data_IF_841758053809
#
_entry.id   IF_841758053809
#
_cell.length_a   1.000
_cell.length_b   1.000
_cell.length_c   1.000
_cell.angle_alpha   90.00
_cell.angle_beta   90.00
_cell.angle_gamma   90.00
#
_symmetry.space_group_name_H-M   'P 1'
#
loop_
_entity.id
_entity.type
_entity.pdbx_description
1 polymer ?
#
# COMPACT_ATOMS: atom_id res chain seq x y z
N UNK A 1 39.96 35.00 -47.19
CA UNK A 1 40.07 33.89 -45.97
C UNK A 1 38.65 33.52 -45.52
N UNK A 2 38.69 32.36 -45.03
CA UNK A 2 37.00 31.40 -45.34
C UNK A 2 36.81 31.23 -43.76
N UNK A 3 35.51 31.00 -43.22
CA UNK A 3 35.08 30.26 -42.07
C UNK A 3 33.73 29.95 -42.79
N UNK A 4 33.62 29.12 -42.96
CA UNK A 4 31.71 28.40 -43.37
C UNK A 4 31.98 27.17 -41.99
N UNK A 5 31.18 27.61 -41.29
CA UNK A 5 30.53 26.08 -39.83
C UNK A 5 30.02 24.70 -41.12
N UNK A 6 30.33 24.13 -40.34
CA UNK A 6 30.08 22.65 -41.21
C UNK A 6 29.53 21.48 -39.80
N UNK A 7 28.36 20.76 -40.27
CA UNK A 7 27.67 20.25 -39.26
C UNK A 7 28.31 19.00 -39.19
N UNK A 8 27.69 18.92 -37.77
CA UNK A 8 27.50 17.44 -36.66
C UNK A 8 26.22 16.96 -36.89
N UNK A 9 26.30 15.67 -37.75
CA UNK A 9 24.97 14.89 -37.65
C UNK A 9 25.61 13.00 -37.98
N UNK A 10 25.90 12.52 -37.14
CA UNK A 10 25.97 10.64 -37.02
C UNK A 10 26.02 10.52 -35.65
N UNK A 11 25.00 9.90 -34.99
CA UNK A 11 25.22 9.19 -34.16
C UNK A 11 23.66 8.48 -33.02
N UNK A 12 22.60 8.22 -34.04
CA UNK A 12 21.53 7.84 -33.42
C UNK A 12 21.08 6.38 -33.42
N UNK A 13 21.76 5.46 -33.56
CA UNK A 13 21.38 3.80 -33.78
C UNK A 13 22.33 2.58 -32.95
N UNK A 14 22.91 3.22 -31.38
CA UNK A 14 23.42 1.96 -30.49
C UNK A 14 22.59 2.33 -29.49
N UNK A 15 21.32 2.86 -29.20
CA UNK A 15 20.77 2.78 -27.77
C UNK A 15 19.43 2.12 -27.07
N UNK A 16 18.92 1.57 -28.74
CA UNK A 16 17.78 0.85 -28.50
C UNK A 16 18.13 -0.89 -27.95
N UNK A 17 19.26 -0.94 -28.24
CA UNK A 17 19.41 -2.83 -27.90
C UNK A 17 19.83 -2.63 -26.31
N UNK A 18 20.50 -2.29 -25.57
CA UNK A 18 20.80 -2.01 -24.31
C UNK A 18 19.48 -2.16 -22.96
N UNK A 19 18.92 -1.64 -23.46
CA UNK A 19 17.36 -1.69 -22.02
C UNK A 19 17.07 -3.15 -21.97
N UNK A 20 16.80 -4.09 -22.89
CA UNK A 20 16.25 -5.05 -22.50
C UNK A 20 16.87 -6.45 -21.43
N UNK A 21 18.01 -6.30 -20.57
CA UNK A 21 18.57 -7.00 -20.00
C UNK A 21 18.58 -7.67 -18.79
N UNK A 22 17.79 -7.00 -17.38
CA UNK A 22 18.07 -7.25 -16.33
C UNK A 22 16.56 -6.54 -15.85
N UNK A 23 15.29 -7.13 -16.14
CA UNK A 23 14.31 -7.88 -15.33
C UNK A 23 14.05 -9.11 -15.29
N UNK A 24 14.72 -9.97 -14.81
CA UNK A 24 14.11 -11.45 -14.45
C UNK A 24 12.80 -11.81 -14.65
N UNK A 25 12.26 -12.45 -15.73
CA UNK A 25 10.86 -12.67 -15.69
C UNK A 25 10.13 -13.01 -14.39
N UNK A 26 8.61 -12.16 -14.05
CA UNK A 26 7.96 -13.15 -13.05
C UNK A 26 7.43 -14.59 -13.65
N UNK A 27 7.60 -15.36 -13.07
CA UNK A 27 7.05 -16.63 -13.29
C UNK A 27 6.09 -17.38 -12.44
N UNK A 28 5.61 -17.98 -13.11
CA UNK A 28 3.85 -18.68 -12.37
C UNK A 28 4.72 -19.83 -11.37
N UNK A 29 3.91 -19.41 -10.08
CA UNK A 29 4.68 -20.27 -9.11
C UNK A 29 4.42 -21.87 -9.25
N UNK A 30 3.22 -22.09 -9.91
CA UNK A 30 3.00 -23.62 -10.28
C UNK A 30 3.74 -24.30 -11.61
N UNK A 31 3.75 -23.64 -12.76
CA UNK A 31 4.62 -24.05 -13.43
C UNK A 31 5.85 -23.34 -14.16
N UNK A 32 6.42 -22.41 -13.25
CA UNK A 32 7.88 -21.61 -13.66
C UNK A 32 7.81 -20.80 -14.95
N UNK A 33 6.82 -20.98 -16.04
CA UNK A 33 6.91 -20.19 -17.24
C UNK A 33 6.46 -18.98 -16.98
N UNK A 34 7.11 -17.98 -17.71
CA UNK A 34 7.24 -16.64 -17.54
C UNK A 34 5.53 -16.23 -18.39
N UNK A 35 5.01 -14.76 -18.21
CA UNK A 35 4.09 -14.72 -19.14
C UNK A 35 4.77 -14.47 -20.69
N UNK A 36 5.30 -14.14 -21.02
CA UNK A 36 6.39 -14.31 -22.71
C UNK A 36 6.10 -15.79 -23.29
N UNK A 37 6.31 -16.92 -22.56
CA UNK A 37 6.31 -17.73 -22.71
C UNK A 37 4.87 -18.65 -22.54
N UNK A 38 3.90 -17.78 -22.25
CA UNK A 38 2.28 -18.15 -22.01
C UNK A 38 1.74 -17.48 -23.00
N UNK A 39 2.56 -16.30 -24.05
CA UNK A 39 1.38 -15.45 -24.67
C UNK A 39 0.25 -14.61 -24.12
N UNK A 40 1.06 -14.12 -22.42
CA UNK A 40 0.20 -13.76 -21.70
C UNK A 40 0.67 -12.25 -21.17
N UNK A 41 -0.10 -11.04 -20.95
CA UNK A 41 0.34 -9.57 -20.83
C UNK A 41 1.07 -9.33 -19.44
N UNK A 42 -0.28 -10.36 -18.69
CA UNK A 42 -0.28 -9.83 -16.87
C UNK A 42 -0.33 -11.54 -16.03
N UNK A 43 0.40 -11.61 -15.28
CA UNK A 43 0.25 -12.89 -14.38
C UNK A 43 -1.12 -12.29 -13.07
N UNK A 44 -1.70 -13.73 -12.93
CA UNK A 44 -2.91 -13.27 -12.01
C UNK A 44 -1.87 -13.94 -10.24
N UNK A 45 -2.25 -13.01 -9.19
CA UNK A 45 -1.59 -12.82 -7.76
C UNK A 45 -2.70 -13.75 -7.16
N UNK A 46 -1.89 -14.01 -6.16
CA UNK A 46 -2.80 -15.11 -4.76
C UNK A 46 -4.07 -14.03 -4.44
N UNK A 47 -5.23 -14.20 -4.42
CA UNK A 47 -6.05 -13.49 -4.18
C UNK A 47 -6.25 -13.57 -2.49
N UNK A 48 -5.72 -14.30 -1.58
CA UNK A 48 -5.54 -13.99 -0.06
C UNK A 48 -4.52 -13.42 -0.10
N UNK A 49 -3.05 -13.59 -0.61
CA UNK A 49 -1.85 -13.28 0.38
C UNK A 49 -0.87 -12.16 -0.63
N UNK A 50 -1.26 -12.07 -2.08
CA UNK A 50 -0.85 -11.69 -3.07
C UNK A 50 0.47 -11.95 -3.30
N UNK A 51 0.65 -12.98 -2.73
CA UNK A 51 2.77 -12.82 -2.80
C UNK A 51 3.17 -14.13 -4.15
N UNK A 52 2.29 -14.50 -4.39
CA UNK A 52 2.48 -15.56 -5.76
C UNK A 52 2.39 -15.63 -6.78
N UNK A 53 2.62 -15.41 -7.73
CA UNK A 53 2.20 -15.11 -9.18
C UNK A 53 1.81 -16.64 -9.82
N UNK A 54 0.88 -16.60 -10.35
CA UNK A 54 0.28 -17.91 -11.14
C UNK A 54 -0.06 -17.35 -13.05
N UNK A 55 0.17 -17.79 -13.74
CA UNK A 55 -0.55 -17.79 -14.90
C UNK A 55 -2.13 -18.17 -15.11
N UNK A 56 -2.79 -18.85 -14.33
CA UNK A 56 -4.24 -18.91 -14.25
C UNK A 56 -4.50 -19.52 -12.90
N UNK A 57 -6.09 -19.79 -12.75
CA UNK A 57 -6.43 -20.03 -11.27
C UNK A 57 -6.53 -21.81 -11.25
N UNK A 58 -6.16 -22.64 -12.22
CA UNK A 58 -5.70 -23.85 -12.55
C UNK A 58 -4.08 -24.04 -11.70
N UNK A 59 -3.49 -23.59 -12.10
CA UNK A 59 -2.11 -22.95 -11.35
C UNK A 59 -1.98 -23.29 -10.35
N UNK A 60 -3.03 -21.97 -9.52
CA UNK A 60 -3.11 -21.57 -8.33
C UNK A 60 -3.43 -23.21 -7.42
N UNK A 61 -4.79 -23.24 -8.33
CA UNK A 61 -5.23 -24.83 -8.02
C UNK A 61 -4.30 -25.90 -7.36
N UNK A 62 -3.38 -26.05 -8.37
CA UNK A 62 -2.33 -27.35 -8.80
C UNK A 62 -1.31 -27.09 -7.45
N UNK A 63 -1.19 -25.59 -7.28
CA UNK A 63 0.12 -25.12 -6.31
C UNK A 63 -0.22 -25.49 -4.93
N UNK A 64 -1.41 -25.07 -4.94
CA UNK A 64 -2.07 -24.40 -3.50
C UNK A 64 -1.93 -25.81 -2.11
N UNK A 65 -1.62 -27.10 -2.64
CA UNK A 65 -1.04 -28.08 -1.12
C UNK A 65 0.20 -27.26 -0.64
N UNK A 66 1.19 -26.99 -1.74
CA UNK A 66 2.50 -26.17 -1.49
C UNK A 66 2.05 -24.92 -0.97
N UNK A 67 1.36 -23.89 -1.84
CA UNK A 67 1.41 -22.68 -0.75
C UNK A 67 0.37 -22.34 -0.20
N UNK A 68 -0.52 -23.25 0.41
CA UNK A 68 -1.57 -22.83 1.41
C UNK A 68 -0.57 -22.93 2.98
N UNK A 69 0.37 -23.35 3.10
CA UNK A 69 1.32 -22.83 4.37
C UNK A 69 1.97 -21.52 4.25
N UNK A 70 2.40 -21.50 2.54
CA UNK A 70 2.74 -19.80 2.96
C UNK A 70 2.13 -18.72 2.68
N UNK A 71 0.82 -19.22 2.47
CA UNK A 71 0.24 -18.22 2.32
C UNK A 71 -1.25 -17.73 3.61
N UNK A 72 -1.07 -18.91 4.06
CA UNK A 72 -1.64 -19.21 5.87
C UNK A 72 -0.16 -18.43 6.71
N UNK A 73 1.13 -18.24 6.16
CA UNK A 73 2.47 -17.58 7.11
C UNK A 73 1.67 -16.18 6.68
N UNK A 74 1.40 -15.64 5.61
CA UNK A 74 1.63 -14.51 5.09
C UNK A 74 0.38 -14.02 5.49
N UNK A 75 -0.76 -14.41 5.13
CA UNK A 75 -2.23 -14.19 5.76
C UNK A 75 -2.47 -13.98 7.26
N UNK A 76 -1.37 -15.12 7.98
CA UNK A 76 -2.05 -15.34 9.63
C UNK A 76 -0.71 -14.15 9.84
N UNK A 77 0.20 -13.67 9.36
CA UNK A 77 1.14 -12.43 10.26
C UNK A 77 1.95 -13.78 10.38
N UNK A 78 2.54 -15.02 10.24
CA UNK A 78 3.32 -16.01 10.73
C UNK A 78 4.76 -15.71 10.18
N UNK A 79 4.72 -14.67 9.15
CA UNK A 79 6.20 -14.13 9.12
C UNK A 79 6.40 -13.02 9.70
N UNK A 80 5.66 -12.97 10.77
CA UNK A 80 6.14 -11.73 12.05
C UNK A 80 6.32 -12.62 12.85
N UNK A 81 5.76 -13.86 13.11
CA UNK A 81 6.18 -14.67 14.47
C UNK A 81 7.48 -15.22 14.36
N UNK A 82 7.67 -15.43 13.82
CA UNK A 82 9.15 -15.89 13.70
C UNK A 82 10.17 -14.65 14.58
N UNK A 83 9.75 -13.89 14.58
CA UNK A 83 10.10 -12.59 15.36
C UNK A 83 9.98 -12.49 16.75
N UNK A 84 8.66 -13.40 17.07
CA UNK A 84 8.19 -13.13 18.47
C UNK A 84 8.47 -14.15 19.03
N UNK A 85 9.72 -15.15 19.51
CA UNK A 85 9.42 -16.41 19.96
C UNK A 85 10.54 -15.31 21.59
N UNK A 86 9.93 -15.12 22.70
CA UNK A 86 9.71 -15.62 23.74
C UNK A 86 8.41 -15.12 24.32
N UNK A 87 7.74 -16.03 25.42
CA UNK A 87 6.71 -16.34 25.79
C UNK A 87 5.30 -15.64 26.26
N UNK A 88 4.11 -15.57 25.33
CA UNK A 88 2.69 -14.75 25.83
C UNK A 88 2.57 -15.40 27.31
N UNK A 89 3.22 -14.90 28.55
CA UNK A 89 2.33 -15.17 29.53
C UNK A 89 1.00 -15.06 28.94
N UNK A 90 0.62 -16.70 28.96
CA UNK A 90 -1.06 -16.69 28.97
C UNK A 90 -1.12 -16.62 30.17
N UNK A 91 -2.28 -15.21 30.16
CA UNK A 91 -3.50 -15.11 30.96
C UNK A 91 -4.49 -16.34 30.91
N UNK A 92 -3.98 -17.15 31.14
CA UNK A 92 -5.30 -18.32 31.12
C UNK A 92 -7.13 -17.34 30.88
N UNK A 93 -7.25 -17.65 29.83
CA UNK A 93 -8.37 -17.10 30.22
C UNK A 93 -9.36 -17.96 28.98
N UNK A 94 -10.55 -18.85 29.17
CA UNK A 94 -10.97 -19.43 28.40
C UNK A 94 -11.05 -18.74 26.60
N UNK A 95 -11.10 -20.06 25.63
CA UNK A 95 -11.71 -18.90 24.47
C UNK A 95 -13.02 -18.38 24.29
N UNK A 96 -13.22 -16.92 24.54
CA UNK A 96 -14.74 -16.66 24.69
C UNK A 96 -15.19 -16.83 23.26
N UNK A 97 -15.92 -17.49 23.33
CA UNK A 97 -16.52 -17.12 21.69
C UNK A 97 -17.06 -15.91 21.39
N UNK A 98 -16.79 -15.60 20.08
CA UNK A 98 -17.38 -13.74 19.96
C UNK A 98 -16.01 -12.86 19.48
N UNK A 99 -14.76 -13.45 20.19
CA UNK A 99 -13.57 -12.28 20.25
C UNK A 99 -12.99 -11.98 18.50
N UNK A 100 -12.95 -10.93 18.17
CA UNK A 100 -12.50 -10.79 16.94
C UNK A 100 -10.82 -10.93 17.15
N UNK A 101 -10.36 -12.30 16.18
CA UNK A 101 -8.67 -12.61 16.47
C UNK A 101 -8.03 -11.32 15.18
N UNK A 102 -6.70 -11.14 15.72
CA UNK A 102 -5.81 -10.47 15.44
C UNK A 102 -5.95 -10.51 13.73
N UNK A 103 -5.72 -11.98 13.39
CA UNK A 103 -5.62 -12.45 12.45
C UNK A 103 -6.74 -12.49 11.24
N UNK A 104 -8.08 -12.15 11.69
CA UNK A 104 -9.37 -11.60 11.12
C UNK A 104 -9.54 -10.29 10.83
N UNK A 105 -8.71 -9.10 11.94
CA UNK A 105 -8.67 -8.24 12.15
C UNK A 105 -8.02 -7.67 10.68
N UNK A 106 -6.60 -8.22 10.86
CA UNK A 106 -5.54 -7.68 9.59
C UNK A 106 -5.64 -8.27 8.34
N UNK A 107 -7.10 -9.24 8.32
CA UNK A 107 -7.10 -9.74 6.55
C UNK A 107 -8.38 -8.85 6.72
N UNK A 108 -9.38 -7.81 7.10
CA UNK A 108 -10.35 -7.23 7.37
C UNK A 108 -10.01 -5.90 6.93
N UNK A 109 -8.94 -5.66 7.35
CA UNK A 109 -8.03 -4.49 6.72
C UNK A 109 -7.02 -4.46 5.59
N UNK A 110 -7.22 -5.51 5.60
CA UNK A 110 -6.17 -5.31 4.65
C UNK A 110 -6.98 -5.48 3.23
N UNK A 111 -8.69 -6.26 3.32
CA UNK A 111 -9.09 -6.07 2.36
C UNK A 111 -10.03 -4.83 2.22
N UNK A 112 -10.68 -3.88 2.80
CA UNK A 112 -10.64 -2.39 3.13
C UNK A 112 -9.95 -2.18 2.57
N UNK A 113 -8.16 -1.68 2.91
CA UNK A 113 -6.98 -1.71 2.16
C UNK A 113 -7.64 -1.50 0.72
N UNK A 114 -7.11 -2.67 0.09
CA UNK A 114 -7.34 -2.58 -1.45
C UNK A 114 -8.79 -2.40 -2.18
N UNK A 115 -10.13 -2.28 -1.40
CA UNK A 115 -11.07 -1.69 -1.72
C UNK A 115 -11.32 -0.26 -2.47
N UNK A 116 -10.52 0.27 -1.16
CA UNK A 116 -10.20 2.00 -1.42
C UNK A 116 -8.43 2.06 -2.31
N UNK A 117 -7.73 1.53 -2.10
CA UNK A 117 -6.52 1.57 -3.07
C UNK A 117 -7.22 1.90 -4.43
N UNK A 118 -6.68 3.06 -5.59
CA UNK A 118 -6.85 3.94 -6.32
C UNK A 118 -7.97 4.35 -6.65
N UNK A 119 -9.00 4.34 -5.83
CA UNK A 119 -10.12 5.43 -5.26
C UNK A 119 -9.70 6.44 -3.92
N UNK A 120 -10.24 6.06 -2.92
CA UNK A 120 -10.08 6.91 -1.68
C UNK A 120 -8.97 7.35 -1.10
N UNK A 121 -7.97 6.08 -0.82
CA UNK A 121 -6.73 6.80 -0.68
C UNK A 121 -5.89 7.02 -1.17
N UNK A 122 -5.78 6.53 -2.62
CA UNK A 122 -5.20 7.77 -3.52
C UNK A 122 -5.04 8.97 -3.21
N UNK A 123 -6.33 9.70 -3.78
CA UNK A 123 -6.74 10.98 -3.99
C UNK A 123 -6.32 11.17 -1.86
N UNK A 124 -6.67 10.56 -1.38
CA UNK A 124 -6.51 11.59 0.49
C UNK A 124 -4.66 11.40 0.40
N UNK A 125 -4.32 10.47 -0.10
CA UNK A 125 -2.44 10.42 -0.06
C UNK A 125 -1.94 11.67 -1.01
N UNK A 126 -2.55 11.78 -2.04
CA UNK A 126 -1.95 12.90 -2.83
C UNK A 126 -1.94 14.52 -2.23
N UNK A 127 -3.61 14.80 -1.69
CA UNK A 127 -3.71 15.72 -1.23
C UNK A 127 -3.18 15.78 0.51
N UNK A 128 -3.41 14.55 0.98
CA UNK A 128 -2.34 15.16 2.37
C UNK A 128 -1.47 15.26 2.38
N UNK A 129 -0.26 14.93 1.65
CA UNK A 129 1.23 14.92 1.09
C UNK A 129 1.65 15.67 0.91
N UNK A 130 0.66 16.71 0.13
CA UNK A 130 1.06 17.98 -0.97
C UNK A 130 1.44 17.69 -2.09
N UNK A 131 1.48 16.33 -2.89
CA UNK A 131 2.14 15.94 -4.03
C UNK A 131 2.08 16.29 -5.30
N UNK A 132 1.01 17.15 -5.57
CA UNK A 132 0.25 18.30 -6.84
C UNK A 132 1.39 19.64 -6.88
N UNK A 133 1.58 20.15 -5.52
CA UNK A 133 2.61 20.93 -5.87
C UNK A 133 4.19 20.38 -5.54
N UNK A 134 4.89 19.70 -4.33
CA UNK A 134 5.20 18.96 -4.29
C UNK A 134 5.97 17.94 -4.34
N UNK A 135 6.08 17.17 -5.43
CA UNK A 135 6.73 15.55 -5.56
C UNK A 135 7.12 14.51 -4.51
N UNK A 136 8.40 15.65 -4.21
CA UNK A 136 9.41 14.61 -3.77
C UNK A 136 9.23 14.33 -1.97
N UNK A 137 8.17 15.37 -1.35
CA UNK A 137 6.98 14.82 -0.12
C UNK A 137 7.28 13.41 -0.17
N UNK A 138 7.02 12.69 -1.13
CA UNK A 138 6.24 11.24 -0.91
C UNK A 138 7.85 10.77 -0.09
N UNK A 139 8.97 10.97 -0.23
CA UNK A 139 10.19 10.88 0.22
C UNK A 139 10.61 10.79 1.59
N UNK A 140 9.82 11.64 2.44
CA UNK A 140 9.63 11.81 3.72
C UNK A 140 8.47 12.24 4.39
N UNK A 141 7.40 11.87 3.92
CA UNK A 141 6.08 12.29 4.55
C UNK A 141 5.13 10.92 4.13
N UNK A 142 4.41 10.08 4.81
CA UNK A 142 3.65 9.01 5.33
C UNK A 142 2.28 9.68 5.54
N UNK A 143 1.15 8.96 5.35
CA UNK A 143 -0.19 9.36 5.93
C UNK A 143 -0.50 8.08 6.70
N UNK A 144 -0.83 8.12 8.01
CA UNK A 144 -1.31 7.33 8.99
C UNK A 144 -2.74 7.76 9.49
N UNK A 145 -3.44 6.77 9.11
CA UNK A 145 -4.96 6.07 9.49
C UNK A 145 -5.62 5.69 10.31
N UNK A 146 -6.18 6.39 11.77
CA UNK A 146 -6.52 5.77 12.72
C UNK A 146 -7.74 5.62 12.47
N UNK A 147 -7.97 3.91 12.63
CA UNK A 147 -9.84 3.85 11.93
C UNK A 147 -10.88 2.44 13.17
N UNK A 148 -11.99 2.65 12.86
CA UNK A 148 -12.51 2.66 14.15
C UNK A 148 -13.50 1.39 12.92
N UNK A 149 -13.80 0.15 13.47
CA UNK A 149 -14.29 -1.20 12.70
C UNK A 149 -15.56 -0.60 13.08
N UNK A 150 -16.78 -1.12 11.91
CA UNK A 150 -18.07 -0.52 11.65
C UNK A 150 -18.39 -1.82 12.08
N UNK A 151 -19.76 -1.92 12.28
CA UNK A 151 -20.59 -2.62 12.30
C UNK A 151 -20.86 -3.77 10.84
N UNK A 152 -20.64 -3.33 9.72
CA UNK A 152 -20.68 -3.58 8.55
C UNK A 152 -19.82 -5.33 7.88
N UNK A 153 -20.37 -5.66 7.10
CA UNK A 153 -19.70 -7.20 6.51
C UNK A 153 -19.17 -6.67 5.28
N UNK A 154 -19.58 -5.50 4.70
CA UNK A 154 -19.39 -4.64 3.60
C UNK A 154 -17.55 -4.24 3.38
N UNK A 155 -16.44 -5.08 2.64
CA UNK A 155 -15.43 -4.55 2.78
C UNK A 155 -15.47 -3.12 2.75
N UNK A 156 -15.97 -2.64 1.46
CA UNK A 156 -15.86 -0.91 1.56
C UNK A 156 -16.07 -0.19 2.85
N UNK A 157 -16.82 -0.59 3.54
CA UNK A 157 -17.62 0.33 4.62
C UNK A 157 -17.08 -0.47 5.93
N UNK A 158 -15.94 -1.36 6.57
CA UNK A 158 -15.19 -2.44 7.43
C UNK A 158 -15.04 -0.98 8.33
N UNK A 159 -14.37 -0.11 7.66
CA UNK A 159 -14.21 0.97 8.71
C UNK A 159 -14.32 2.39 8.40
N UNK A 160 -14.35 3.31 9.58
CA UNK A 160 -14.90 4.47 9.38
C UNK A 160 -13.71 5.36 10.07
N UNK A 161 -13.16 6.43 9.23
CA UNK A 161 -12.05 7.46 9.70
C UNK A 161 -12.33 8.32 11.62
N UNK A 162 -11.38 8.01 12.29
CA UNK A 162 -11.03 8.49 13.46
C UNK A 162 -10.11 9.43 13.55
N UNK A 163 -8.62 9.34 12.49
CA UNK A 163 -7.88 10.21 12.69
C UNK A 163 -7.26 10.38 11.70
N UNK A 164 -6.48 11.23 10.88
CA UNK A 164 -5.82 11.05 9.81
C UNK A 164 -4.48 12.04 10.15
N UNK A 165 -3.39 11.63 10.10
CA UNK A 165 -2.17 11.99 10.55
C UNK A 165 -0.81 12.24 9.32
N UNK A 166 -0.39 13.39 9.23
CA UNK A 166 0.88 13.05 8.42
C UNK A 166 1.87 12.82 9.04
N UNK A 167 2.88 11.78 9.21
CA UNK A 167 3.97 11.20 9.67
C UNK A 167 5.01 11.33 9.00
N UNK A 168 6.06 12.19 9.40
CA UNK A 168 7.45 12.17 8.45
C UNK A 168 7.72 10.84 8.86
N UNK A 169 9.01 10.03 7.95
CA UNK A 169 9.47 8.91 7.93
C UNK A 169 10.43 9.21 9.33
N UNK A 170 10.79 10.21 9.22
CA UNK A 170 11.67 10.41 10.82
C UNK A 170 10.93 9.72 12.08
N UNK A 171 9.72 10.16 12.49
CA UNK A 171 8.75 10.00 13.57
C UNK A 171 8.74 8.59 13.19
N UNK A 172 8.50 8.08 12.14
CA UNK A 172 8.02 6.90 11.73
C UNK A 172 9.22 5.69 11.95
N UNK A 173 10.34 6.29 11.58
CA UNK A 173 11.83 5.06 12.36
C UNK A 173 12.18 5.22 14.27
N UNK A 174 11.48 6.16 14.58
CA UNK A 174 11.95 6.20 15.55
C UNK A 174 10.84 4.94 16.51
N UNK A 175 9.28 4.81 15.98
CA UNK A 175 8.41 4.09 16.29
C UNK A 175 8.59 2.71 16.08
N UNK A 176 9.10 2.75 14.70
CA UNK A 176 9.40 1.39 14.72
C UNK A 176 10.96 0.83 14.77
N UNK A 177 11.74 1.76 15.68
CA UNK A 177 13.17 1.55 16.21
C UNK A 177 12.90 -0.45 16.57
N UNK A 178 11.97 -0.31 17.40
CA UNK A 178 11.78 -1.63 18.25
C UNK A 178 11.13 -2.95 17.59
N UNK A 179 10.82 -2.50 16.77
CA UNK A 179 9.99 -3.64 15.37
C UNK A 179 11.10 -4.51 15.16
N UNK A 180 11.57 -5.56 15.58
CA UNK A 180 12.71 -6.52 15.01
C UNK A 180 12.05 -7.36 13.70
N UNK A 181 12.45 -7.65 12.87
CA UNK A 181 12.64 -8.06 11.86
C UNK A 181 11.42 -7.39 10.19
N UNK A 182 11.02 -5.92 11.11
CA UNK A 182 10.57 -5.05 10.06
C UNK A 182 11.93 -4.59 9.36
N UNK A 183 11.19 -4.44 7.54
CA UNK A 183 12.64 -4.03 7.01
C UNK A 183 12.65 -2.37 7.15
N UNK A 184 11.65 -1.44 7.96
CA UNK A 184 11.64 -0.42 8.45
C UNK A 184 11.09 0.53 7.45
N UNK A 185 9.98 1.44 7.81
CA UNK A 185 9.55 2.54 6.90
C UNK A 185 9.80 2.78 5.98
N UNK A 186 10.84 3.23 5.61
CA UNK A 186 12.16 3.40 4.84
C UNK A 186 12.66 2.53 3.68
N UNK A 187 12.41 1.56 4.48
CA UNK A 187 13.04 0.22 2.96
C UNK A 187 11.81 -0.31 2.28
N UNK A 188 10.84 -0.01 3.40
CA UNK A 188 9.67 -0.31 2.76
C UNK A 188 8.89 0.16 1.78
N UNK A 189 9.00 1.94 1.81
CA UNK A 189 8.67 2.80 0.79
C UNK A 189 10.17 2.42 -0.29
N UNK A 190 11.60 2.21 0.14
CA UNK A 190 12.41 2.28 -1.54
C UNK A 190 11.58 1.01 -2.46
N UNK A 191 11.38 -0.24 -1.36
CA UNK A 191 11.10 -1.37 -2.51
C UNK A 191 9.97 -1.32 -2.99
N UNK A 192 8.71 -0.35 -2.52
CA UNK A 192 7.27 -0.54 -2.89
C UNK A 192 7.69 0.79 -4.22
N UNK A 193 8.48 2.06 -3.91
CA UNK A 193 8.87 2.47 -5.04
C UNK A 193 9.32 2.01 -5.98
N UNK A 194 10.50 1.13 -6.33
CA UNK A 194 10.97 0.31 -7.08
C UNK A 194 9.85 -0.93 -8.17
N UNK A 195 9.10 -1.15 -7.25
CA UNK A 195 8.22 -1.87 -7.65
C UNK A 195 6.93 -1.03 -8.42
N UNK A 196 6.52 -0.27 -8.07
CA UNK A 196 5.63 0.60 -8.86
C UNK A 196 6.47 1.33 -10.37
N UNK A 197 7.63 1.77 -10.07
CA UNK A 197 8.10 2.00 -11.00
C UNK A 197 8.25 1.20 -12.12
N UNK A 198 8.01 0.04 -11.90
CA UNK A 198 7.91 -1.17 -12.65
C UNK A 198 6.69 -1.10 -13.67
N UNK A 199 5.52 -0.45 -13.16
CA UNK A 199 4.57 -0.40 -13.64
C UNK A 199 3.74 1.22 -14.47
N UNK A 200 4.47 2.10 -14.69
CA UNK A 200 5.00 3.08 -15.09
C UNK A 200 4.89 4.51 -13.81
N UNK A 201 4.61 3.89 -12.57
CA UNK A 201 4.66 5.05 -11.72
C UNK A 201 6.11 5.74 -11.83
N UNK A 202 6.34 7.30 -11.59
CA UNK A 202 7.35 8.38 -10.88
C UNK A 202 7.47 8.35 -9.48
N UNK A 203 6.86 7.43 -8.95
CA UNK A 203 7.37 6.91 -7.49
C UNK A 203 6.41 6.07 -6.32
N UNK A 204 6.20 6.35 -5.24
CA UNK A 204 4.87 5.60 -4.36
C UNK A 204 5.19 6.55 -3.51
N UNK A 205 4.06 6.27 -2.60
CA UNK A 205 3.93 7.15 -1.49
C UNK A 205 3.59 5.64 -0.30
N UNK A 206 3.46 5.36 1.19
CA UNK A 206 2.82 5.03 1.77
C UNK A 206 1.90 5.46 2.47
N UNK A 207 0.58 4.67 2.90
CA UNK A 207 -0.86 4.86 3.86
C UNK A 207 -0.49 3.62 4.85
N UNK A 208 -0.22 3.84 5.88
CA UNK A 208 -0.43 3.47 6.90
C UNK A 208 -1.62 3.45 7.46
N UNK A 209 -2.23 2.09 7.84
CA UNK A 209 -3.93 1.97 8.39
C UNK A 209 -3.98 1.31 9.99
N UNK A 210 -4.14 1.81 10.67
CA UNK A 210 -4.30 1.67 11.90
C UNK A 210 -5.82 0.93 12.70
N UNK A 211 -6.12 -0.02 12.65
CA UNK A 211 -7.43 0.13 13.85
C UNK A 211 -7.13 0.40 15.41
N UNK A 212 -8.15 0.96 15.98
CA UNK A 212 -8.35 1.72 17.23
C UNK A 212 -9.89 1.51 17.40
N UNK A 213 -10.25 0.98 18.78
CA UNK A 213 -11.34 0.96 19.67
C UNK A 213 -12.15 2.62 19.32
N UNK A 214 -13.25 2.75 19.43
CA UNK A 214 -13.61 4.25 19.29
C UNK A 214 -13.47 5.36 19.98
N UNK A 215 -12.98 4.65 21.37
CA UNK A 215 -12.96 4.99 22.85
C UNK A 215 -11.86 5.19 23.13
N UNK A 216 -10.81 4.95 22.08
CA UNK A 216 -9.01 4.98 22.34
C UNK A 216 -9.01 6.45 22.45
N UNK A 217 -8.55 6.60 23.92
CA UNK A 217 -8.05 8.32 24.03
C UNK A 217 -6.65 8.71 23.18
N UNK A 218 -6.11 7.36 23.19
CA UNK A 218 -4.79 7.86 21.66
C UNK A 218 -4.95 8.21 20.53
N UNK A 219 -3.95 9.17 20.40
CA UNK A 219 -3.21 8.97 18.91
C UNK A 219 -2.92 8.27 18.21
N UNK A 220 -3.29 8.70 16.63
CA UNK A 220 -3.14 7.20 15.97
C UNK A 220 -1.30 6.96 15.95
N UNK A 221 -0.48 7.75 16.08
CA UNK A 221 0.70 7.88 16.47
C UNK A 221 1.32 6.83 17.69
N UNK A 222 0.55 7.20 18.78
CA UNK A 222 0.97 6.60 19.90
C UNK A 222 -0.04 5.45 19.61
N UNK A 223 -0.83 4.61 18.92
CA UNK A 223 -1.55 3.42 19.01
C UNK A 223 -0.53 2.86 17.69
N UNK A 224 0.13 3.20 16.84
CA UNK A 224 0.44 2.76 15.97
C UNK A 224 1.95 2.12 16.63
N UNK A 225 2.19 2.67 17.81
CA UNK A 225 3.59 2.20 18.92
C UNK A 225 3.04 0.81 19.76
N UNK A 226 1.74 0.58 19.32
CA UNK A 226 1.35 -0.31 20.36
C UNK A 226 1.30 -1.55 19.07
N UNK A 227 0.77 -2.70 19.80
CA UNK A 227 0.09 -3.85 19.15
C UNK A 227 -1.25 -3.81 18.36
N UNK A 228 -1.47 -2.73 17.65
CA UNK A 228 -2.84 -2.81 17.11
C UNK A 228 -2.37 -2.94 15.45
N UNK A 229 -3.82 -3.78 15.22
CA UNK A 229 -4.08 -4.37 13.56
C UNK A 229 -3.66 -3.00 13.05
N UNK A 230 -2.23 -3.54 11.90
CA UNK A 230 -1.98 -2.62 11.13
C UNK A 230 -1.49 -2.93 9.76
N UNK A 231 -1.58 -2.19 8.70
CA UNK A 231 -1.52 -2.54 7.53
C UNK A 231 -0.39 -1.79 6.33
N UNK A 232 0.18 -1.91 5.89
CA UNK A 232 0.93 -0.63 5.31
C UNK A 232 0.92 -0.96 3.63
N UNK A 233 -0.47 0.00 2.96
CA UNK A 233 -0.51 -0.06 1.69
C UNK A 233 0.29 1.42 0.90
N UNK A 234 1.32 0.25 -0.03
CA UNK A 234 2.23 1.05 -1.24
C UNK A 234 1.47 1.64 -2.05
N UNK A 235 1.07 3.02 -2.73
CA UNK A 235 0.32 3.33 -3.53
C UNK A 235 1.18 3.83 -4.86
N UNK A 236 1.18 3.70 -6.01
CA UNK A 236 1.86 4.63 -6.88
C UNK A 236 1.18 5.88 -7.38
N UNK A 237 3.03 6.64 -7.67
CA UNK A 237 2.38 8.02 -7.68
C UNK A 237 2.80 7.88 -9.33
N UNK A 238 1.61 8.18 -10.71
CA UNK A 238 1.77 8.53 -11.81
C UNK A 238 1.35 9.73 -11.93
N UNK A 239 2.29 9.80 -13.03
CA UNK A 239 2.36 11.86 -13.65
C UNK A 239 0.82 11.62 -14.66
N UNK A 240 0.27 11.07 -14.78
CA UNK A 240 -1.28 10.79 -15.38
C UNK A 240 -2.27 11.76 -14.40
N UNK A 241 -2.06 11.03 -13.44
CA UNK A 241 -2.80 11.35 -12.32
C UNK A 241 -2.46 12.70 -11.62
N UNK A 242 -1.33 12.57 -11.12
CA UNK A 242 -0.65 14.39 -11.30
C UNK A 242 -1.82 15.42 -12.17
N UNK A 243 -1.25 15.37 -13.13
CA UNK A 243 -2.31 16.20 -14.20
C UNK A 243 -3.34 16.17 -13.90
N UNK A 244 -4.46 15.00 -13.78
CA UNK A 244 -5.97 15.22 -13.86
C UNK A 244 -6.25 15.75 -12.46
N UNK A 245 -5.27 15.29 -11.20
CA UNK A 245 -6.02 15.99 -10.45
C UNK A 245 -5.85 17.46 -9.99
N UNK A 246 -4.40 18.19 -10.60
CA UNK A 246 -4.02 19.56 -10.61
C UNK A 246 -5.04 20.33 -10.95
N UNK A 247 -5.50 19.64 -12.38
CA UNK A 247 -6.69 20.35 -13.05
C UNK A 247 -7.85 20.15 -12.50
N UNK A 248 -8.82 18.78 -12.00
CA UNK A 248 -9.86 19.06 -11.53
C UNK A 248 -9.58 19.42 -10.20
N UNK A 249 -8.84 19.13 -9.34
CA UNK A 249 -9.33 19.50 -7.68
C UNK A 249 -8.32 20.56 -7.48
N UNK A 250 -6.93 20.55 -7.69
CA UNK A 250 -6.15 21.56 -7.29
C UNK A 250 -5.59 20.64 -5.73
N UNK A 251 -4.96 21.29 -4.97
CA UNK A 251 -4.60 21.18 -3.60
C UNK A 251 -5.14 21.00 -2.93
N UNK A 252 -6.29 20.40 -2.11
CA UNK A 252 -7.05 20.96 -0.81
C UNK A 252 -6.65 21.33 0.54
N UNK A 253 -7.26 22.05 1.10
CA UNK A 253 -6.85 22.23 2.67
C UNK A 253 -7.17 21.25 3.36
N UNK A 254 -6.91 20.65 4.11
CA UNK A 254 -6.87 19.52 5.70
C UNK A 254 -8.08 19.85 5.95
N UNK A 255 -9.03 21.18 6.03
CA UNK A 255 -10.40 21.08 6.56
C UNK A 255 -11.65 20.64 5.35
N UNK A 256 -10.84 20.36 4.21
CA UNK A 256 -11.71 19.61 3.13
C UNK A 256 -11.31 17.99 2.82
N UNK A 257 -10.41 17.89 2.72
CA UNK A 257 -9.88 16.40 2.38
C UNK A 257 -10.43 15.41 3.20
N UNK A 258 -9.91 15.49 4.42
CA UNK A 258 -10.38 14.74 5.44
C UNK A 258 -11.80 14.47 5.65
N UNK A 259 -13.10 15.06 6.07
CA UNK A 259 -14.36 15.55 5.78
C UNK A 259 -14.51 14.29 4.74
N UNK A 260 -14.01 14.67 3.24
CA UNK A 260 -14.23 13.89 2.15
C UNK A 260 -13.87 12.63 2.24
N UNK A 261 -12.26 12.33 2.55
CA UNK A 261 -12.65 10.83 2.98
C UNK A 261 -13.02 10.17 4.02
N UNK A 262 -13.66 10.73 5.01
CA UNK A 262 -14.09 10.28 5.95
C UNK A 262 -15.33 10.03 5.47
N UNK A 263 -16.58 10.82 4.66
CA UNK A 263 -17.32 10.91 3.92
C UNK A 263 -17.34 9.48 2.96
N UNK A 264 -16.42 9.28 2.57
CA UNK A 264 -16.12 8.08 1.53
C UNK A 264 -16.16 6.69 2.06
N UNK A 265 -15.44 6.75 3.33
CA UNK A 265 -15.33 5.75 4.56
C UNK A 265 -16.70 5.35 4.69
N UNK A 266 -18.34 6.12 4.71
CA UNK A 266 -18.91 6.15 5.68
C UNK A 266 -20.15 5.74 4.31
N UNK A 267 -19.79 5.19 3.27
CA UNK A 267 -19.96 4.89 1.68
C UNK A 267 -20.45 6.34 0.63
N UNK A 268 -20.73 7.18 0.91
CA UNK A 268 -20.46 8.08 0.67
C UNK A 268 -19.50 8.62 -1.02
N UNK A 269 -19.28 9.56 -1.32
CA UNK A 269 -18.06 9.62 -2.58
C UNK A 269 -17.59 11.12 -1.67
N UNK A 270 -15.95 11.19 -2.47
CA UNK A 270 -15.32 11.96 -2.03
C UNK A 270 -15.55 13.57 -2.95
N UNK A 271 -15.98 14.30 -1.89
CA UNK A 271 -16.73 15.42 -2.35
C UNK A 271 -16.02 16.62 -2.09
N UNK A 272 -15.05 17.39 -2.94
CA UNK A 272 -14.14 18.43 -2.89
C UNK A 272 -14.85 19.70 -2.60
N UNK A 273 -16.04 19.58 -2.52
CA UNK A 273 -17.47 20.88 -2.31
C UNK A 273 -17.48 20.21 -1.16
N UNK A 274 -17.22 20.79 0.07
CA UNK A 274 -18.19 20.81 1.54
C UNK A 274 -19.49 21.18 1.34
N UNK A 275 -20.56 20.62 1.18
CA UNK A 275 -21.76 20.91 1.68
C UNK A 275 -22.21 20.88 2.87
N UNK A 276 -22.21 21.86 3.81
CA UNK A 276 -22.29 21.74 4.87
C UNK A 276 -24.38 21.58 4.73
N UNK A 277 -24.56 20.40 5.82
CA UNK A 277 -25.99 20.23 5.46
C UNK A 277 -27.04 21.29 6.60
#
# INVERSE_FOLDING_TARGET
MSARISDDSDSDHASEEFEERQKGPLRCDNCRKSPADLGISKMKMCSACSSAPYCSVECQRQNWKKHKVDCKRVTNGELLRGVLSEPIRSIGGAKRKGTRTMGKALHELGSWAQVHNGEALTVAAWQALGLLGDIEARKSKVLVLGLCRSTSDTPKLYYTLKEAYVASVTELRRIFKHYRGNPGPSRMLRENERIRQADGAIGAVMVISVEQPEDDPRSVLEALSQVSPMTFQPLGVFEEHRISFSQRLGQLHEQIWKPSLANVLRGGRFLPMFLPA
#
